data_IF_692894576863
#
_entry.id   IF_692894576863
#
_cell.length_a   1.000
_cell.length_b   1.000
_cell.length_c   1.000
_cell.angle_alpha   90.00
_cell.angle_beta   90.00
_cell.angle_gamma   90.00
#
_symmetry.space_group_name_H-M   'P 1'
#
loop_
_entity.id
_entity.type
_entity.pdbx_description
1 polymer ?
#
# COMPACT_ATOMS: atom_id res chain seq x y z
N UNK A 1 -0.34 -6.25 -15.97
CA UNK A 1 -1.84 -6.09 -15.37
C UNK A 1 -1.56 -5.36 -13.88
N UNK A 2 -1.07 -5.60 -12.81
CA UNK A 2 -1.03 -4.88 -11.42
C UNK A 2 0.05 -3.78 -11.56
N UNK A 3 1.68 -3.75 -12.75
CA UNK A 3 2.26 -3.02 -12.55
C UNK A 3 1.92 -1.61 -13.52
N UNK A 4 0.75 -2.02 -14.54
CA UNK A 4 0.57 -0.95 -15.56
C UNK A 4 -0.85 -0.13 -14.73
N UNK A 5 -1.46 -0.92 -14.21
CA UNK A 5 -2.59 -0.37 -13.36
C UNK A 5 -1.98 0.68 -11.90
N UNK A 6 -1.10 0.11 -11.72
CA UNK A 6 -0.32 1.24 -10.67
C UNK A 6 0.19 2.32 -11.29
N UNK A 7 0.92 2.12 -12.23
CA UNK A 7 1.51 3.63 -13.33
C UNK A 7 0.42 4.39 -13.61
N UNK A 8 -0.86 4.27 -14.22
CA UNK A 8 -1.50 4.72 -14.58
C UNK A 8 -2.25 5.69 -12.99
N UNK A 9 -2.25 5.08 -12.03
CA UNK A 9 -2.48 5.61 -10.88
C UNK A 9 -2.01 6.56 -10.31
N UNK A 10 -0.55 6.11 -10.52
CA UNK A 10 0.45 7.67 -10.54
C UNK A 10 0.49 8.58 -11.32
N UNK A 11 0.12 8.17 -12.50
CA UNK A 11 -0.17 9.38 -13.16
C UNK A 11 -1.15 10.12 -13.14
N UNK A 12 -2.31 9.62 -12.66
CA UNK A 12 -3.47 10.47 -12.40
C UNK A 12 -3.41 11.46 -10.98
N UNK A 13 -2.63 10.63 -10.28
CA UNK A 13 -2.01 11.06 -8.87
C UNK A 13 -0.71 12.43 -9.00
N UNK A 14 -0.22 12.59 -10.18
CA UNK A 14 0.68 12.95 -10.47
C UNK A 14 0.33 14.51 -11.03
N UNK A 15 -0.66 14.15 -12.14
CA UNK A 15 -1.99 15.28 -13.00
C UNK A 15 -2.71 15.64 -11.91
N UNK A 16 -3.08 15.69 -10.60
CA UNK A 16 -3.90 15.77 -9.74
C UNK A 16 -5.26 15.77 -10.39
N UNK A 17 -5.63 14.38 -11.17
CA UNK A 17 -6.77 13.68 -11.61
C UNK A 17 -7.86 13.29 -10.62
N UNK A 18 -6.89 12.88 -9.42
CA UNK A 18 -7.12 11.99 -8.36
C UNK A 18 -6.60 12.51 -7.01
N UNK A 19 -7.48 12.44 -6.18
CA UNK A 19 -7.23 12.80 -4.63
C UNK A 19 -6.38 12.13 -3.90
N UNK A 20 -5.64 12.38 -2.82
CA UNK A 20 -4.81 11.51 -2.11
C UNK A 20 -5.58 10.24 -2.06
N UNK A 21 -6.69 10.07 -1.20
CA UNK A 21 -7.75 9.40 -0.79
C UNK A 21 -7.81 8.31 -1.68
N UNK A 22 -7.85 8.66 -3.03
CA UNK A 22 -8.73 7.90 -4.08
C UNK A 22 -7.22 6.80 -4.83
N UNK A 23 -6.38 7.98 -4.93
CA UNK A 23 -4.94 7.36 -5.19
C UNK A 23 -4.70 6.04 -3.87
N UNK A 24 -4.90 6.37 -2.80
CA UNK A 24 -4.52 5.03 -1.46
C UNK A 24 -6.19 4.01 -1.32
N UNK A 25 -6.58 3.92 -2.39
CA UNK A 25 -8.03 3.47 -2.89
C UNK A 25 -7.69 2.70 -3.81
N UNK A 26 -7.14 2.99 -4.92
CA UNK A 26 -6.58 2.35 -5.87
C UNK A 26 -5.90 1.16 -5.72
N UNK A 27 -4.50 1.91 -4.38
CA UNK A 27 -3.71 1.11 -4.26
C UNK A 27 -4.09 -0.67 -3.79
N UNK A 28 -5.26 -0.07 -2.74
CA UNK A 28 -5.26 -1.12 -2.22
C UNK A 28 -6.10 -2.06 -3.00
N UNK A 29 -7.04 -1.76 -3.81
CA UNK A 29 -7.21 -2.24 -4.68
C UNK A 29 -6.49 -3.37 -5.86
N UNK A 30 -5.41 -2.77 -6.31
CA UNK A 30 -4.44 -2.94 -6.80
C UNK A 30 -3.87 -4.64 -5.79
N UNK A 31 -3.17 -4.24 -4.85
CA UNK A 31 -3.07 -5.59 -3.95
C UNK A 31 -4.21 -6.40 -3.37
N UNK A 32 -5.00 -5.87 -3.09
CA UNK A 32 -6.48 -7.08 -2.87
C UNK A 32 -6.68 -8.13 -4.40
N UNK A 33 -5.90 -7.76 -5.54
CA UNK A 33 -6.08 -9.14 -6.55
C UNK A 33 -4.25 -9.42 -7.29
N UNK A 34 -3.68 -8.52 -5.96
CA UNK A 34 -2.42 -9.30 -5.97
C UNK A 34 -2.39 -10.94 -5.38
N UNK A 35 -2.28 -12.06 -6.32
CA UNK A 35 -1.32 -13.27 -5.64
C UNK A 35 0.12 -12.94 -5.15
N UNK A 36 0.11 -13.32 -3.61
CA UNK A 36 1.03 -13.12 -3.08
C UNK A 36 1.80 -14.45 -2.85
N UNK A 37 2.74 -14.74 -3.16
CA UNK A 37 3.48 -16.38 -3.09
C UNK A 37 4.42 -15.49 -1.65
N UNK A 38 4.46 -16.88 -1.23
CA UNK A 38 5.93 -16.87 -0.25
C UNK A 38 7.38 -16.07 -0.59
N UNK A 39 7.53 -16.62 -1.64
CA UNK A 39 8.76 -16.31 -2.77
C UNK A 39 8.77 -14.76 -2.42
N UNK A 40 8.00 -14.60 -2.86
CA UNK A 40 6.86 -12.58 -2.91
C UNK A 40 7.78 -11.65 -1.69
N UNK A 41 7.51 -12.61 -0.06
CA UNK A 41 7.71 -11.99 0.84
C UNK A 41 9.26 -12.22 1.60
N UNK A 42 9.76 -12.79 0.88
CA UNK A 42 11.49 -13.17 1.01
C UNK A 42 12.35 -11.56 1.07
N UNK A 43 12.63 -11.52 2.59
CA UNK A 43 13.23 -9.73 2.40
C UNK A 43 12.62 -8.62 2.71
N UNK A 44 11.38 -9.11 2.51
CA UNK A 44 10.13 -7.76 2.88
C UNK A 44 9.56 -8.12 4.14
N UNK A 45 9.71 -9.21 4.64
CA UNK A 45 9.26 -9.28 6.17
C UNK A 45 9.85 -8.32 7.08
N UNK A 46 11.13 -7.99 6.79
CA UNK A 46 11.50 -6.69 8.18
C UNK A 46 10.91 -5.55 7.58
N UNK A 47 10.67 -5.28 6.50
CA UNK A 47 10.03 -4.37 6.26
C UNK A 47 8.50 -4.26 6.45
N UNK A 48 7.79 -5.55 6.21
CA UNK A 48 6.01 -5.95 6.68
C UNK A 48 6.23 -5.72 8.37
N UNK A 49 7.20 -6.40 9.44
CA UNK A 49 7.25 -6.11 10.96
C UNK A 49 7.61 -4.51 11.14
N UNK A 50 8.37 -3.87 10.43
CA UNK A 50 8.16 -2.49 10.78
C UNK A 50 6.83 -1.63 10.92
N UNK A 51 6.58 -1.88 9.23
CA UNK A 51 5.38 -0.75 9.47
C UNK A 51 4.05 -1.63 9.99
N UNK A 52 3.88 -3.36 10.65
CA UNK A 52 3.13 -3.44 11.69
C UNK A 52 3.14 -3.21 12.89
N UNK A 53 4.78 -2.79 13.44
CA UNK A 53 4.81 -2.43 14.96
C UNK A 53 4.70 -0.60 14.59
N UNK A 54 4.93 0.04 13.51
CA UNK A 54 4.47 1.96 13.88
C UNK A 54 3.20 1.93 13.74
N UNK A 55 1.82 0.80 13.49
CA UNK A 55 0.73 1.08 13.13
C UNK A 55 0.63 0.61 14.51
N UNK A 56 0.76 -0.36 15.49
CA UNK A 56 0.45 -0.74 16.47
C UNK A 56 0.50 0.51 17.51
N UNK A 57 2.07 0.88 17.76
CA UNK A 57 2.17 2.28 18.15
C UNK A 57 1.06 3.67 17.67
N UNK A 58 0.54 3.78 16.97
CA UNK A 58 0.10 4.74 16.40
C UNK A 58 -1.18 4.38 16.83
N UNK A 59 -1.85 3.54 17.11
CA UNK A 59 -2.91 2.97 17.40
C UNK A 59 -2.77 2.95 19.23
N UNK A 60 -2.01 3.06 19.66
CA UNK A 60 -1.55 2.84 21.13
C UNK A 60 -1.70 4.50 21.71
N UNK A 61 -0.98 5.24 20.99
CA UNK A 61 -0.97 6.84 20.99
C UNK A 61 -2.02 7.43 20.60
N UNK A 62 -3.61 7.16 20.42
CA UNK A 62 -4.23 7.69 19.92
C UNK A 62 -5.23 6.96 20.92
N UNK A 63 -5.53 6.29 21.75
CA UNK A 63 -6.43 5.58 23.08
C UNK A 63 -5.90 5.72 24.20
N UNK A 64 -4.64 6.73 24.52
CA UNK A 64 -4.19 7.54 25.81
C UNK A 64 -4.65 8.76 25.63
#
# INVERSE_FOLDING_TARGET
>A
MAKEELHQLMEKMKSHEITQVEFFRGIMKILAHMDVHEEDLQGVTPLLLNFINRLIQNMEKRGA
#
